data_IF_132393915531
#
_entry.id   IF_132393915531
#
_cell.length_a   1.000
_cell.length_b   1.000
_cell.length_c   1.000
_cell.angle_alpha   90.00
_cell.angle_beta   90.00
_cell.angle_gamma   90.00
#
_symmetry.space_group_name_H-M   'P 1'
#
loop_
_entity.id
_entity.type
_entity.pdbx_description
1 polymer ?
#
# COMPACT_ATOMS: atom_id res chain seq x y z
N UNK A 1 -40.55 13.67 -21.48
CA UNK A 1 -39.24 13.03 -20.07
C UNK A 1 -38.56 14.27 -19.88
N UNK A 2 -38.77 14.29 -18.56
CA UNK A 2 -37.81 15.61 -17.88
C UNK A 2 -36.64 15.06 -17.86
N UNK A 3 -35.48 15.47 -18.09
CA UNK A 3 -34.00 15.13 -17.73
C UNK A 3 -34.01 15.05 -16.28
N UNK A 4 -33.53 14.19 -15.91
CA UNK A 4 -33.45 14.35 -13.99
C UNK A 4 -32.00 15.03 -14.07
N UNK A 5 -31.86 16.04 -13.01
CA UNK A 5 -30.22 16.29 -13.12
C UNK A 5 -29.18 15.72 -12.73
N UNK A 6 -27.97 15.77 -13.35
CA UNK A 6 -27.37 14.90 -12.57
C UNK A 6 -26.68 15.17 -11.37
N UNK A 7 -26.40 14.28 -10.89
CA UNK A 7 -26.07 14.29 -9.47
C UNK A 7 -24.30 14.44 -9.45
N UNK A 8 -24.14 15.77 -8.54
CA UNK A 8 -22.64 15.90 -8.45
C UNK A 8 -22.25 16.00 -7.30
N UNK A 9 -21.09 15.07 -6.39
CA UNK A 9 -20.80 15.46 -5.24
C UNK A 9 -19.63 16.42 -5.06
N UNK A 10 -20.03 17.35 -3.98
CA UNK A 10 -18.95 18.63 -3.83
C UNK A 10 -17.57 18.63 -3.60
N UNK A 11 -17.54 17.06 -3.08
CA UNK A 11 -16.20 17.40 -2.52
C UNK A 11 -15.16 16.10 -3.81
N UNK A 12 -15.88 15.62 -4.72
CA UNK A 12 -15.12 14.66 -5.82
C UNK A 12 -13.63 15.04 -6.10
N UNK A 13 -13.44 16.07 -6.58
CA UNK A 13 -11.88 16.38 -6.49
C UNK A 13 -10.68 16.29 -5.10
N UNK A 14 -11.22 16.70 -4.18
CA UNK A 14 -10.88 15.86 -2.32
C UNK A 14 -11.07 14.43 -2.74
N UNK A 15 -11.60 13.60 -3.10
CA UNK A 15 -11.91 12.68 -2.86
C UNK A 15 -10.94 12.13 -3.77
N UNK A 16 -10.90 12.26 -5.20
CA UNK A 16 -9.39 11.87 -5.86
C UNK A 16 -8.41 12.03 -5.40
N UNK A 17 -8.40 13.19 -4.82
CA UNK A 17 -6.78 13.30 -4.26
C UNK A 17 -6.80 12.56 -2.66
N UNK A 18 -7.09 12.07 -1.80
CA UNK A 18 -7.30 11.57 -0.93
C UNK A 18 -6.73 10.06 -1.73
N UNK A 19 -7.68 9.33 -2.46
CA UNK A 19 -7.28 8.44 -3.77
C UNK A 19 -5.90 7.89 -4.03
N UNK A 20 -5.61 8.84 -4.26
CA UNK A 20 -4.31 9.25 -5.15
C UNK A 20 -3.14 9.21 -3.77
N UNK A 21 -3.09 9.95 -2.56
CA UNK A 21 -2.40 10.12 -1.46
C UNK A 21 -2.28 8.73 -1.13
N UNK A 22 -3.20 8.07 -0.72
CA UNK A 22 -3.58 6.55 -0.33
C UNK A 22 -2.75 5.41 -1.30
N UNK A 23 -2.98 5.77 -2.76
CA UNK A 23 -1.97 4.98 -3.64
C UNK A 23 -0.36 5.45 -3.38
N UNK A 24 0.02 6.74 -3.31
CA UNK A 24 1.06 7.01 -2.76
C UNK A 24 1.91 6.33 -1.62
N UNK A 25 0.78 6.10 -0.44
CA UNK A 25 1.11 5.45 0.95
C UNK A 25 2.12 4.10 0.09
N UNK A 26 0.88 3.59 -0.49
CA UNK A 26 0.84 1.70 -0.37
C UNK A 26 2.02 1.69 -1.53
N UNK A 27 2.63 2.37 -2.25
CA UNK A 27 3.71 2.25 -3.29
C UNK A 27 4.94 2.52 -2.45
N UNK A 28 4.74 3.61 -1.32
CA UNK A 28 6.30 3.86 -0.31
C UNK A 28 6.11 2.34 0.41
N UNK A 29 4.96 2.13 1.20
CA UNK A 29 5.31 0.77 1.51
C UNK A 29 5.61 -0.51 0.60
N UNK A 30 5.71 -0.63 -0.46
CA UNK A 30 5.55 -1.81 -1.44
C UNK A 30 7.22 -1.47 -1.50
N UNK A 31 8.22 -0.07 -2.12
CA UNK A 31 9.06 -0.28 -2.22
C UNK A 31 9.72 -0.97 -0.53
N UNK A 32 9.59 0.12 0.60
CA UNK A 32 10.21 -0.41 1.71
C UNK A 32 10.65 -1.68 2.04
N UNK A 33 9.34 -2.24 1.98
CA UNK A 33 8.93 -3.89 1.85
C UNK A 33 10.36 -4.50 0.98
N UNK A 34 10.06 -4.08 -0.15
CA UNK A 34 11.12 -4.90 -1.25
C UNK A 34 12.50 -4.38 -1.21
N UNK A 35 13.05 -3.36 -0.41
CA UNK A 35 14.36 -2.94 0.16
C UNK A 35 14.50 -3.63 1.39
N UNK A 36 13.93 -4.24 1.89
CA UNK A 36 13.74 -5.20 3.41
C UNK A 36 14.00 -6.40 2.67
N UNK A 37 13.33 -6.68 1.85
CA UNK A 37 13.88 -8.23 1.20
C UNK A 37 15.05 -8.57 0.47
N UNK A 38 15.34 -7.26 -0.51
CA UNK A 38 16.96 -7.48 -1.06
C UNK A 38 17.77 -7.67 0.18
N UNK A 39 17.46 -6.73 1.04
CA UNK A 39 18.71 -7.03 2.15
C UNK A 39 19.29 -8.33 3.03
N UNK A 40 17.54 -8.83 3.28
CA UNK A 40 17.53 -10.51 3.32
C UNK A 40 17.96 -11.09 2.48
N UNK A 41 18.16 -10.99 1.26
CA UNK A 41 18.46 -11.70 0.17
C UNK A 41 20.07 -12.13 0.49
N UNK A 42 20.47 -10.47 0.42
CA UNK A 42 21.89 -10.56 0.57
C UNK A 42 22.59 -10.59 1.60
N UNK A 43 22.21 -10.92 2.75
CA UNK A 43 22.50 -11.46 3.87
C UNK A 43 22.78 -12.75 3.77
N UNK A 44 21.38 -13.43 3.20
CA UNK A 44 21.62 -14.80 3.06
C UNK A 44 23.42 -15.17 2.18
N UNK A 45 22.88 -14.73 1.16
CA UNK A 45 24.63 -14.80 0.46
C UNK A 45 25.67 -14.63 0.90
N UNK A 46 25.85 -13.56 1.74
CA UNK A 46 26.63 -13.50 2.43
C UNK A 46 27.21 -14.80 3.31
N UNK A 47 26.03 -14.93 4.20
CA UNK A 47 25.87 -16.36 5.07
C UNK A 47 26.74 -17.60 4.50
N UNK A 48 26.46 -18.04 3.13
CA UNK A 48 26.49 -19.17 2.10
C UNK A 48 28.17 -18.59 2.30
N UNK A 49 28.60 -17.59 1.55
CA UNK A 49 29.96 -17.53 1.17
C UNK A 49 30.63 -17.62 2.15
N UNK A 50 30.14 -17.40 3.44
CA UNK A 50 30.94 -17.30 4.94
C UNK A 50 31.36 -18.73 5.11
N UNK A 51 30.14 -19.58 5.37
CA UNK A 51 30.07 -20.50 5.19
C UNK A 51 31.31 -21.78 4.45
N UNK A 52 31.17 -21.25 3.31
CA UNK A 52 32.14 -21.99 2.06
C UNK A 52 33.76 -21.39 2.87
N UNK A 53 34.03 -20.38 3.02
CA UNK A 53 35.30 -19.77 3.53
C UNK A 53 35.62 -21.10 4.73
N UNK A 54 34.56 -21.31 5.41
CA UNK A 54 35.00 -21.76 6.65
C UNK A 54 35.12 -23.20 6.64
N UNK A 55 34.48 -23.37 5.76
CA UNK A 55 34.78 -25.42 5.54
C UNK A 55 36.10 -25.44 4.23
N UNK A 56 36.86 -24.19 3.35
CA UNK A 56 37.54 -24.47 2.60
C UNK A 56 38.90 -24.30 4.04
N UNK A 57 38.44 -23.01 4.61
CA UNK A 57 39.79 -23.27 6.12
C UNK A 57 40.06 -24.86 6.61
N UNK A 58 39.01 -25.55 7.17
CA UNK A 58 39.04 -26.51 7.89
C UNK A 58 39.63 -27.43 6.83
N UNK A 59 39.50 -27.88 5.67
CA UNK A 59 39.89 -28.79 4.75
C UNK A 59 41.44 -27.96 4.52
N UNK A 60 42.00 -27.23 4.51
CA UNK A 60 43.30 -26.77 4.75
C UNK A 60 44.35 -27.23 5.44
N UNK A 61 43.46 -27.03 7.17
CA UNK A 61 44.05 -27.44 8.49
C UNK A 61 44.01 -29.17 8.40
N UNK A 62 43.53 -29.90 7.86
CA UNK A 62 43.20 -31.45 7.56
C UNK A 62 44.14 -31.98 6.41
N UNK A 63 44.83 -31.35 5.51
CA UNK A 63 45.57 -31.74 4.83
C UNK A 63 47.41 -31.84 5.16
N UNK A 64 47.62 -31.17 6.33
CA UNK A 64 48.73 -31.76 6.44
C UNK A 64 49.67 -30.44 5.98
N UNK A 65 49.99 -30.08 4.87
CA UNK A 65 50.85 -28.74 4.55
C UNK A 65 49.65 -27.34 4.90
N UNK A 66 50.06 -26.63 5.62
CA UNK A 66 49.30 -25.64 5.95
C UNK A 66 49.80 -23.84 5.51
N UNK A 67 49.30 -23.90 4.15
CA UNK A 67 49.38 -22.61 3.76
C UNK A 67 49.25 -21.20 4.35
N UNK A 68 49.77 -20.94 5.66
CA UNK A 68 49.51 -19.72 6.25
C UNK A 68 49.00 -18.71 6.17
N UNK A 69 49.64 -18.06 4.64
CA UNK A 69 49.50 -17.21 4.51
C UNK A 69 47.74 -16.73 3.72
N UNK A 70 47.42 -18.06 2.97
CA UNK A 70 45.77 -18.61 2.42
C UNK A 70 45.17 -18.73 3.52
N UNK A 71 45.74 -18.91 4.37
CA UNK A 71 44.88 -19.41 5.85
C UNK A 71 44.35 -18.05 7.04
N UNK A 72 45.31 -17.00 6.58
CA UNK A 72 45.27 -15.84 6.85
C UNK A 72 44.48 -14.86 6.46
N UNK A 73 44.65 -15.20 5.04
CA UNK A 73 43.80 -13.81 4.14
C UNK A 73 41.97 -14.56 4.22
N UNK A 74 41.94 -15.55 3.96
CA UNK A 74 40.30 -16.44 4.38
C UNK A 74 40.06 -15.95 5.65
N UNK A 75 40.67 -16.11 6.57
CA UNK A 75 40.18 -15.85 8.03
C UNK A 75 39.61 -14.32 8.17
N UNK A 76 40.72 -13.02 7.61
CA UNK A 76 40.77 -11.43 7.21
C UNK A 76 39.15 -11.39 6.36
N UNK A 77 39.05 -12.22 5.45
CA UNK A 77 38.09 -12.36 4.49
C UNK A 77 36.22 -12.39 5.05
N UNK A 78 36.96 -13.56 5.52
CA UNK A 78 35.20 -14.28 6.66
C UNK A 78 35.07 -12.68 7.81
N UNK A 79 36.03 -12.25 8.44
CA UNK A 79 35.76 -11.19 9.44
C UNK A 79 35.21 -9.70 8.68
N UNK A 80 35.74 -9.70 7.46
CA UNK A 80 34.62 -8.63 6.51
C UNK A 80 33.52 -8.74 6.04
N UNK A 81 33.42 -10.21 6.24
CA UNK A 81 31.78 -10.39 6.05
C UNK A 81 31.08 -10.30 7.00
N UNK A 82 31.33 -10.81 8.14
CA UNK A 82 30.88 -10.49 9.36
C UNK A 82 30.21 -9.08 9.79
N UNK A 83 31.38 -8.22 9.48
CA UNK A 83 31.32 -6.43 9.34
C UNK A 83 29.94 -6.13 8.63
N UNK A 84 30.02 -6.67 7.31
CA UNK A 84 28.97 -6.18 6.31
C UNK A 84 27.72 -6.92 6.52
N UNK A 85 27.78 -7.97 7.28
CA UNK A 85 26.33 -8.95 7.48
C UNK A 85 25.91 -7.82 9.37
N UNK A 86 26.92 -7.65 9.72
CA UNK A 86 25.64 -6.38 10.85
C UNK A 86 25.77 -5.09 10.45
N UNK A 87 26.27 -4.67 9.16
CA UNK A 87 26.00 -3.49 8.68
C UNK A 87 24.37 -3.58 8.13
N UNK A 88 24.60 -5.02 7.30
CA UNK A 88 22.67 -5.39 6.88
C UNK A 88 21.83 -5.27 8.16
N UNK A 89 22.24 -5.92 9.06
CA UNK A 89 21.21 -5.87 10.12
C UNK A 89 20.75 -4.89 10.83
N UNK A 90 21.81 -3.91 10.94
CA UNK A 90 21.44 -2.45 11.38
C UNK A 90 20.49 -1.77 10.02
N UNK A 91 20.72 -1.43 8.57
CA UNK A 91 20.05 -1.24 7.99
C UNK A 91 18.79 -1.81 7.80
N UNK A 92 18.51 -3.23 8.43
CA UNK A 92 17.48 -3.79 8.28
C UNK A 92 16.14 -2.95 9.20
N UNK A 93 17.08 -2.98 10.87
CA UNK A 93 15.95 -2.25 12.07
C UNK A 93 15.77 -1.21 11.57
N UNK A 94 16.39 -0.09 10.95
CA UNK A 94 16.14 1.19 10.27
C UNK A 94 14.80 0.64 9.06
N UNK A 95 15.10 -0.19 8.30
CA UNK A 95 13.70 -0.15 7.54
C UNK A 95 12.22 -0.62 8.24
N UNK A 96 13.07 -1.58 9.29
CA UNK A 96 11.45 -1.95 10.08
C UNK A 96 10.49 -0.79 10.97
N UNK A 97 11.29 0.32 11.24
CA UNK A 97 10.80 1.19 11.71
C UNK A 97 10.30 1.64 10.84
N UNK A 98 10.49 2.26 9.52
CA UNK A 98 9.58 2.32 8.62
C UNK A 98 8.39 2.03 7.87
N UNK A 99 8.29 0.47 7.99
CA UNK A 99 7.80 -0.37 7.44
C UNK A 99 6.67 0.06 8.00
N UNK A 100 6.87 -0.12 9.63
CA UNK A 100 6.08 0.56 10.60
C UNK A 100 5.10 1.78 10.19
N UNK A 101 6.02 2.36 10.36
CA UNK A 101 4.97 3.95 10.21
C UNK A 101 4.27 4.14 8.58
N UNK A 102 5.25 3.67 7.99
CA UNK A 102 4.41 3.19 5.77
C UNK A 102 3.01 2.72 6.06
N UNK A 103 2.99 1.64 7.03
CA UNK A 103 1.41 1.04 7.53
C UNK A 103 0.69 1.69 8.23
N UNK A 104 1.04 2.85 9.19
CA UNK A 104 -0.02 3.40 9.60
C UNK A 104 -0.37 4.50 8.92
N UNK A 105 0.40 5.07 8.08
CA UNK A 105 0.12 5.52 6.91
C UNK A 105 -0.92 5.58 5.69
N UNK A 106 -0.71 4.31 5.45
CA UNK A 106 -1.48 3.76 4.73
C UNK A 106 -3.13 3.05 5.57
N UNK A 107 -2.92 3.08 6.92
CA UNK A 107 -4.33 2.72 7.53
C UNK A 107 -5.02 4.21 7.74
N UNK A 108 -4.15 5.34 7.25
CA UNK A 108 -4.85 6.73 7.86
C UNK A 108 -5.60 7.09 6.55
N UNK A 109 -4.44 7.19 5.46
CA UNK A 109 -5.12 7.17 3.86
C UNK A 109 -6.64 6.42 3.60
N UNK A 110 -6.45 5.19 4.35
CA UNK A 110 -7.52 4.41 4.30
C UNK A 110 -9.13 4.92 4.95
N UNK A 111 -8.38 5.48 6.11
CA UNK A 111 -9.74 6.05 6.41
C UNK A 111 -10.13 7.01 5.89
N UNK A 112 -9.33 8.14 5.38
CA UNK A 112 -9.67 9.22 4.82
C UNK A 112 -10.46 9.19 3.39
N UNK A 113 -9.97 8.04 3.07
CA UNK A 113 -11.14 7.62 2.04
C UNK A 113 -12.41 7.16 2.27
N UNK A 114 -12.23 6.38 2.90
CA UNK A 114 -13.76 5.46 3.08
C UNK A 114 -14.69 7.11 3.61
N UNK A 115 -14.43 7.87 4.67
CA UNK A 115 -14.67 9.18 5.13
C UNK A 115 -15.75 9.41 3.67
N UNK A 116 -15.13 10.11 2.95
CA UNK A 116 -15.19 10.63 1.96
C UNK A 116 -16.59 9.93 1.45
N UNK A 117 -15.94 8.41 0.37
CA UNK A 117 -16.82 7.41 0.12
C UNK A 117 -18.25 7.42 0.52
N UNK A 118 -18.64 7.40 1.80
CA UNK A 118 -19.69 7.04 3.16
C UNK A 118 -20.19 8.17 2.77
N UNK A 119 -19.44 9.45 2.61
CA UNK A 119 -20.46 10.75 2.36
C UNK A 119 -20.73 10.90 1.00
N UNK A 120 -19.94 10.55 0.17
CA UNK A 120 -20.90 10.86 -1.17
C UNK A 120 -22.03 9.67 -1.54
N UNK A 121 -22.31 8.58 -0.45
CA UNK A 121 -22.57 7.28 -0.81
C UNK A 121 -24.11 8.16 -0.21
N UNK A 122 -23.83 8.40 1.00
CA UNK A 122 -25.12 9.18 1.62
C UNK A 122 -25.66 10.27 0.85
N UNK A 123 -25.14 11.45 0.26
CA UNK A 123 -25.33 12.40 -0.63
C UNK A 123 -26.02 12.15 -1.89
N UNK A 124 -25.91 10.69 -2.56
CA UNK A 124 -26.34 10.20 -3.72
C UNK A 124 -27.58 9.70 -3.11
N UNK A 125 -27.59 8.97 -2.24
CA UNK A 125 -29.16 8.18 -1.80
C UNK A 125 -29.78 9.50 -1.54
N UNK A 126 -29.87 10.26 -0.80
CA UNK A 126 -30.47 11.64 -0.55
C UNK A 126 -31.17 12.58 -1.59
N UNK A 127 -30.09 12.19 -2.73
CA UNK A 127 -30.38 13.23 -4.02
C UNK A 127 -31.45 12.28 -5.13
N UNK A 128 -31.49 10.97 -4.83
CA UNK A 128 -32.24 9.99 -5.14
C UNK A 128 -33.17 9.48 -4.79
N UNK A 129 -33.45 9.94 -3.47
CA UNK A 129 -35.16 10.07 -2.76
C UNK A 129 -35.88 11.56 -3.42
N UNK A 130 -34.72 12.66 -3.27
CA UNK A 130 -35.58 13.60 -3.65
C UNK A 130 -35.70 13.55 -4.93
N UNK A 131 -35.05 13.00 -5.80
CA UNK A 131 -35.91 13.17 -7.40
C UNK A 131 -36.71 12.15 -7.38
N UNK A 132 -37.21 10.76 -7.11
CA UNK A 132 -37.66 10.06 -6.65
C UNK A 132 -39.19 10.79 -6.07
N UNK A 133 -39.10 11.37 -5.02
CA UNK A 133 -40.23 12.05 -4.79
C UNK A 133 -40.54 13.54 -5.63
N UNK A 134 -40.19 14.16 -6.23
CA UNK A 134 -40.38 14.80 -7.04
C UNK A 134 -41.11 14.61 -8.14
N UNK A 135 -40.70 13.17 -8.82
CA UNK A 135 -40.89 12.83 -9.83
C UNK A 135 -42.82 12.08 -10.02
N UNK A 136 -42.72 11.62 -8.25
CA UNK A 136 -44.39 10.82 -8.02
C UNK A 136 -44.82 12.13 -7.59
N UNK A 137 -44.73 13.35 -7.02
CA UNK A 137 -45.71 14.71 -7.39
C UNK A 137 -46.06 14.83 -8.26
N UNK A 138 -45.10 15.29 -8.93
CA UNK A 138 -45.37 15.57 -10.73
C UNK A 138 -46.19 14.71 -11.94
N UNK A 139 -46.07 13.69 -11.13
CA UNK A 139 -46.74 12.33 -11.80
C UNK A 139 -48.55 12.36 -11.14
N UNK A 140 -48.65 13.08 -9.63
CA UNK A 140 -49.57 12.81 -9.18
C UNK A 140 -50.66 14.10 -10.06
N UNK A 141 -49.95 15.29 -9.51
CA UNK A 141 -50.57 16.15 -10.40
C UNK A 141 -50.86 16.17 -12.07
N UNK A 142 -50.01 15.66 -12.41
CA UNK A 142 -50.91 15.62 -14.08
C UNK A 142 -52.13 14.38 -13.83
N UNK A 143 -51.80 13.52 -13.40
CA UNK A 143 -53.19 12.73 -13.59
C UNK A 143 -54.22 13.46 -12.79
N UNK A 144 -54.27 13.86 -11.62
CA UNK A 144 -54.98 14.67 -11.45
C UNK A 144 -55.66 16.09 -12.29
N UNK A 145 -55.01 16.84 -12.70
CA UNK A 145 -55.15 17.44 -13.71
C UNK A 145 -55.92 17.21 -15.09
N UNK A 146 -55.53 15.77 -15.53
CA UNK A 146 -56.09 15.05 -16.24
C UNK A 146 -57.73 14.71 -16.01
N UNK A 147 -57.58 14.14 -15.05
CA UNK A 147 -59.30 13.88 -14.48
C UNK A 147 -60.21 15.22 -14.38
N UNK A 148 -59.75 16.31 -14.24
CA UNK A 148 -60.63 17.81 -14.02
C UNK A 148 -61.00 17.61 -15.30
N UNK A 149 -60.19 17.83 -16.04
CA UNK A 149 -60.13 17.91 -17.76
C UNK A 149 -61.69 16.77 -17.95
N UNK A 150 -61.78 15.53 -17.55
CA UNK A 150 -62.56 14.83 -18.53
C UNK A 150 -64.07 14.71 -18.12
N UNK A 151 -64.14 15.49 -16.70
CA UNK A 151 -65.40 16.12 -15.90
C UNK A 151 -66.10 16.88 -16.31
N UNK A 152 -65.69 17.62 -17.27
CA UNK A 152 -66.30 19.01 -18.10
C UNK A 152 -66.64 19.10 -19.42
N UNK A 153 -67.30 18.18 -19.99
CA UNK A 153 -68.81 18.87 -20.97
C UNK A 153 -70.18 18.13 -20.68
#
# INVERSE_FOLDING_TARGET
MGRVANFRFRFESLLRYRKHRRDLCRQRLAEVMREEQNLLSQRRELEKERERLIEELRRMQSAGEVDVDGAAARRYYVGRLLTQMIGIEQRRQSLRREIAQCRQAVVRADQDVKVLEKLAEKRRAEFLYEAERREGLATEDAWSAARLGEGGT
#
